data_IF_920043623876
#
_entry.id   IF_920043623876
#
_cell.length_a   1.000
_cell.length_b   1.000
_cell.length_c   1.000
_cell.angle_alpha   90.00
_cell.angle_beta   90.00
_cell.angle_gamma   90.00
#
_symmetry.space_group_name_H-M   'P 1'
#
loop_
_entity.id
_entity.type
_entity.pdbx_description
1 polymer ?
#
# COMPACT_ATOMS: atom_id res chain seq x y z
N UNK A 1 -29.29 -26.56 -48.22
CA UNK A 1 -29.43 -27.00 -46.99
C UNK A 1 -28.59 -26.97 -46.08
N UNK A 2 -28.33 -25.63 -45.01
CA UNK A 2 -27.32 -25.48 -44.09
C UNK A 2 -26.32 -25.92 -43.43
N UNK A 3 -25.38 -25.93 -43.73
CA UNK A 3 -23.76 -26.19 -43.17
C UNK A 3 -23.88 -26.03 -41.47
N UNK A 4 -23.04 -26.98 -40.88
CA UNK A 4 -22.67 -27.23 -39.64
C UNK A 4 -21.39 -27.09 -39.50
N UNK A 5 -20.29 -26.73 -38.90
CA UNK A 5 -18.86 -27.04 -38.30
C UNK A 5 -18.86 -26.38 -36.87
N UNK A 6 -19.01 -27.82 -36.12
CA UNK A 6 -18.11 -27.78 -34.49
C UNK A 6 -18.09 -26.54 -34.06
N UNK A 7 -17.98 -25.96 -33.18
CA UNK A 7 -17.14 -25.58 -31.66
C UNK A 7 -17.11 -24.19 -32.10
N UNK A 8 -17.48 -23.04 -30.91
CA UNK A 8 -16.92 -22.27 -30.24
C UNK A 8 -17.33 -21.75 -29.19
N UNK A 9 -16.80 -22.65 -28.12
CA UNK A 9 -17.32 -22.14 -26.56
C UNK A 9 -15.99 -20.96 -27.14
N UNK A 10 -17.36 -19.94 -26.09
CA UNK A 10 -16.99 -18.80 -26.17
C UNK A 10 -16.18 -18.71 -24.97
N UNK A 11 -14.66 -19.13 -25.35
CA UNK A 11 -13.93 -19.44 -24.25
C UNK A 11 -13.02 -17.69 -23.58
N UNK A 12 -14.49 -17.43 -22.30
CA UNK A 12 -14.29 -16.41 -21.89
C UNK A 12 -12.78 -16.10 -21.06
N UNK A 13 -12.27 -15.43 -21.68
CA UNK A 13 -10.42 -14.93 -21.60
C UNK A 13 -11.04 -15.12 -20.04
N UNK A 14 -11.24 -15.73 -19.05
CA UNK A 14 -10.59 -15.45 -17.67
C UNK A 14 -8.90 -15.56 -17.83
N UNK A 15 -9.05 -14.07 -17.65
CA UNK A 15 -7.53 -13.59 -17.07
C UNK A 15 -7.51 -14.03 -15.90
N UNK A 16 -7.59 -15.23 -15.75
CA UNK A 16 -7.21 -15.48 -13.97
C UNK A 16 -5.54 -15.96 -13.94
N UNK A 17 -5.07 -14.56 -14.41
CA UNK A 17 -3.61 -14.06 -13.75
C UNK A 17 -4.11 -14.19 -12.92
N UNK A 18 -3.37 -15.29 -11.58
CA UNK A 18 -3.53 -15.40 -10.78
C UNK A 18 -2.74 -14.16 -9.93
N UNK A 19 -3.86 -13.65 -9.34
CA UNK A 19 -3.47 -12.12 -8.33
C UNK A 19 -2.58 -12.40 -7.67
N UNK A 20 -1.16 -11.93 -8.85
CA UNK A 20 -0.22 -11.76 -7.93
C UNK A 20 -0.57 -11.02 -6.76
N UNK A 21 -0.60 -11.70 -5.51
CA UNK A 21 -1.38 -10.93 -4.45
C UNK A 21 -0.14 -9.60 -3.71
N UNK A 22 -0.61 -8.35 -4.42
CA UNK A 22 0.03 -7.23 -4.55
C UNK A 22 -0.43 -6.77 -3.48
N UNK A 23 0.50 -6.40 -2.34
CA UNK A 23 -0.07 -5.74 -1.36
C UNK A 23 -0.75 -4.25 -1.30
N UNK A 24 -1.96 -4.25 -0.64
CA UNK A 24 -2.95 -2.85 -0.75
C UNK A 24 -2.53 -1.92 0.22
N UNK A 25 -2.26 -0.97 0.51
CA UNK A 25 -2.57 -0.05 1.42
C UNK A 25 -4.05 0.28 1.95
N UNK A 26 -3.83 -0.13 3.23
CA UNK A 26 -5.35 0.10 3.36
C UNK A 26 -6.04 1.49 4.09
N UNK A 27 -4.74 1.70 4.87
CA UNK A 27 -4.70 2.84 5.82
C UNK A 27 -3.21 3.47 5.86
N UNK A 28 -2.61 4.83 5.67
CA UNK A 28 -1.29 5.16 6.55
C UNK A 28 -1.51 6.58 7.00
N UNK A 29 -1.16 6.59 8.46
CA UNK A 29 -1.01 8.11 8.98
C UNK A 29 0.70 8.20 9.59
N UNK A 30 0.81 9.62 9.58
CA UNK A 30 1.79 10.28 10.42
C UNK A 30 1.74 11.29 11.03
N UNK A 31 2.04 11.28 12.28
CA UNK A 31 2.18 12.14 13.60
C UNK A 31 2.07 11.53 14.67
N UNK A 32 1.27 12.80 15.95
CA UNK A 32 1.76 12.39 17.10
C UNK A 32 0.34 12.62 17.84
N UNK A 33 -0.28 12.09 18.57
CA UNK A 33 -1.28 12.14 19.47
C UNK A 33 -2.75 12.04 18.74
N UNK A 34 -3.21 13.06 18.98
CA UNK A 34 -4.16 14.27 18.08
C UNK A 34 -3.53 15.20 16.55
N UNK A 35 -2.39 14.99 16.39
CA UNK A 35 -1.80 15.56 15.23
C UNK A 35 -1.31 14.56 14.19
N UNK A 36 -2.09 14.35 13.33
CA UNK A 36 -1.80 13.40 12.81
C UNK A 36 -2.27 13.57 11.13
N UNK A 37 -1.36 13.37 10.17
CA UNK A 37 -1.52 13.60 8.75
C UNK A 37 -2.11 12.30 8.20
N UNK A 38 -3.34 12.19 7.47
CA UNK A 38 -3.51 11.09 6.42
C UNK A 38 -2.76 11.32 5.21
N UNK A 39 -1.86 10.17 5.33
CA UNK A 39 -0.84 9.96 4.20
C UNK A 39 -0.81 9.04 3.54
N UNK A 40 -2.03 8.12 3.45
CA UNK A 40 -2.64 7.04 2.81
C UNK A 40 -2.57 7.11 1.41
N UNK A 41 -2.82 8.25 0.72
CA UNK A 41 -2.67 8.57 -0.83
C UNK A 41 -1.19 8.56 -1.29
N UNK A 42 -0.56 9.04 -0.31
CA UNK A 42 1.28 9.44 -0.41
C UNK A 42 1.87 7.84 -0.22
N UNK A 43 1.98 7.21 0.54
CA UNK A 43 2.20 5.98 0.58
C UNK A 43 1.90 4.77 -0.34
N UNK A 44 0.72 5.04 -0.63
CA UNK A 44 -0.09 3.93 -1.88
C UNK A 44 0.55 4.34 -3.15
N UNK A 45 0.51 5.91 -3.34
CA UNK A 45 1.69 6.02 -4.67
C UNK A 45 3.56 5.70 -4.67
N UNK A 46 3.62 5.70 -3.34
CA UNK A 46 5.37 5.36 -3.31
C UNK A 46 5.22 4.11 -3.25
N UNK A 47 4.35 2.93 -2.68
CA UNK A 47 4.51 1.61 -3.16
C UNK A 47 4.28 1.10 -4.54
N UNK A 48 3.38 2.10 -5.63
CA UNK A 48 3.33 1.91 -6.77
C UNK A 48 4.38 1.98 -7.51
N UNK A 49 5.13 2.92 -7.34
CA UNK A 49 6.39 3.59 -7.18
C UNK A 49 7.44 2.41 -6.99
N UNK A 50 7.20 1.17 -6.54
CA UNK A 50 8.13 0.35 -6.58
C UNK A 50 8.96 0.56 -5.06
N UNK A 51 8.67 1.55 -4.14
CA UNK A 51 9.20 1.82 -3.05
C UNK A 51 8.96 0.84 -2.09
N UNK A 52 9.56 -0.09 -1.40
CA UNK A 52 9.52 -0.99 -0.28
C UNK A 52 9.98 -0.60 1.21
N UNK A 53 11.09 0.50 1.74
CA UNK A 53 10.65 0.82 2.45
C UNK A 53 10.47 2.36 2.94
N UNK A 54 9.58 2.32 4.01
CA UNK A 54 9.25 3.22 4.31
C UNK A 54 9.84 4.15 5.72
N UNK A 55 10.35 4.91 6.02
CA UNK A 55 10.94 5.81 7.36
C UNK A 55 9.62 7.19 7.22
N UNK A 56 9.60 7.03 8.92
CA UNK A 56 8.83 8.27 9.33
C UNK A 56 9.56 9.98 9.22
N UNK A 57 9.26 10.58 8.29
CA UNK A 57 10.19 11.99 7.82
C UNK A 57 9.19 12.88 7.61
N UNK A 58 9.26 14.27 8.05
CA UNK A 58 8.43 15.31 7.64
C UNK A 58 8.58 16.16 6.00
N UNK A 59 9.75 15.49 5.38
CA UNK A 59 9.94 16.11 4.10
C UNK A 59 8.75 15.33 2.87
N UNK A 60 8.49 13.67 3.47
CA UNK A 60 7.89 13.29 2.91
C UNK A 60 5.81 13.49 3.08
N UNK A 61 5.85 13.79 4.71
CA UNK A 61 4.51 13.89 5.23
C UNK A 61 3.90 14.99 5.47
N UNK A 62 4.87 15.52 5.90
CA UNK A 62 4.70 17.17 6.08
C UNK A 62 4.49 16.94 7.38
N UNK A 63 4.74 18.62 8.51
CA UNK A 63 4.78 18.49 9.73
C UNK A 63 3.56 18.49 10.46
N UNK A 64 2.67 18.04 11.47
CA UNK A 64 1.31 17.71 12.02
C UNK A 64 2.03 18.49 13.58
N UNK A 65 3.02 18.30 14.07
CA UNK A 65 3.34 18.46 15.24
C UNK A 65 4.74 19.24 15.57
N UNK A 66 5.15 20.07 15.16
CA UNK A 66 6.52 20.70 14.67
C UNK A 66 7.38 20.42 16.86
N UNK A 67 8.11 19.88 16.93
CA UNK A 67 8.88 20.27 18.02
C UNK A 67 8.28 18.94 19.02
N UNK A 68 7.63 17.74 18.53
CA UNK A 68 6.87 16.64 18.46
C UNK A 68 7.80 15.58 17.73
N UNK A 69 8.15 14.05 18.29
CA UNK A 69 8.39 13.40 17.40
C UNK A 69 7.69 12.25 17.04
N UNK A 70 7.12 12.17 16.01
CA UNK A 70 6.42 11.81 14.93
C UNK A 70 6.18 10.00 14.85
N UNK A 71 5.13 9.64 14.10
CA UNK A 71 5.30 8.07 14.04
C UNK A 71 4.68 8.43 12.67
N UNK A 72 5.14 7.23 11.76
CA UNK A 72 4.87 6.80 10.84
C UNK A 72 3.78 5.40 11.02
N UNK A 73 2.48 5.13 10.79
CA UNK A 73 1.97 3.75 10.92
C UNK A 73 0.95 3.54 9.35
N UNK A 74 1.39 2.46 8.83
CA UNK A 74 1.02 1.63 7.47
C UNK A 74 0.43 0.31 8.01
N UNK A 75 -1.16 0.27 7.51
CA UNK A 75 -1.35 -0.96 7.40
C UNK A 75 -2.07 -1.24 6.20
N UNK A 76 -1.44 -2.33 6.09
CA UNK A 76 -1.62 -3.14 4.76
C UNK A 76 -2.41 -4.70 4.31
N UNK A 77 -2.97 -4.81 3.13
CA UNK A 77 -3.53 -6.52 3.19
C UNK A 77 -1.98 -7.19 2.29
N UNK A 78 -1.80 -8.16 2.65
CA UNK A 78 -0.83 -8.69 2.37
C UNK A 78 -1.32 -10.47 2.42
N UNK A 79 -1.99 -10.88 1.87
CA UNK A 79 -2.74 -12.44 2.20
C UNK A 79 -3.65 -12.38 3.65
N UNK A 80 -3.68 -11.07 3.86
CA UNK A 80 -4.48 -10.88 5.46
C UNK A 80 -4.01 -9.29 5.48
N UNK A 81 -4.34 -8.82 7.33
CA UNK A 81 -4.32 -7.43 7.57
C UNK A 81 -2.87 -7.71 8.15
N UNK A 82 -1.75 -6.73 7.96
CA UNK A 82 -0.90 -6.21 8.40
C UNK A 82 -0.14 -4.84 8.80
N UNK A 83 0.32 -4.59 9.57
CA UNK A 83 0.47 -3.45 10.17
C UNK A 83 1.66 -3.02 10.46
N UNK A 84 2.63 -2.15 10.64
CA UNK A 84 3.59 -1.69 10.98
C UNK A 84 3.91 0.10 11.30
N UNK A 85 4.60 0.04 12.24
CA UNK A 85 4.96 1.39 12.93
C UNK A 85 6.69 1.98 12.84
N UNK A 86 6.50 2.99 12.76
CA UNK A 86 8.24 3.83 12.64
C UNK A 86 8.15 4.86 13.29
N UNK A 87 8.83 5.34 14.38
CA UNK A 87 9.16 6.72 14.88
C UNK A 87 10.44 7.33 14.30
N UNK A 88 10.02 8.64 13.88
CA UNK A 88 10.88 9.81 13.56
C UNK A 88 12.81 9.27 13.80
N UNK A 89 13.56 9.46 13.54
CA UNK A 89 14.97 8.86 13.80
C UNK A 89 15.26 7.41 13.98
N UNK A 90 14.07 6.66 13.69
CA UNK A 90 14.55 5.28 13.55
C UNK A 90 14.90 4.70 12.24
N UNK A 91 16.34 4.13 12.29
CA UNK A 91 16.89 3.45 11.17
C UNK A 91 16.52 2.41 10.17
N UNK A 92 15.28 1.88 11.17
CA UNK A 92 14.53 0.37 10.50
C UNK A 92 13.27 0.09 9.68
N UNK A 93 13.09 1.57 9.31
CA UNK A 93 12.12 1.45 8.51
C UNK A 93 10.39 0.84 8.79
N UNK A 94 9.23 0.74 8.14
CA UNK A 94 8.35 0.16 7.74
C UNK A 94 8.91 -1.01 6.41
N UNK A 95 8.87 -2.08 6.58
CA UNK A 95 9.16 -2.75 5.28
C UNK A 95 8.12 -3.49 4.81
N UNK A 96 7.37 -3.38 3.27
CA UNK A 96 6.28 -4.04 2.97
C UNK A 96 6.73 -4.72 1.73
N UNK A 97 6.48 -6.01 1.25
CA UNK A 97 6.67 -6.86 0.47
C UNK A 97 6.48 -6.11 -1.32
#
# INVERSE_FOLDING_TARGET
MWLAPQGREHESSHHRIEDSIMSTISYAGYGVWNSTNDVTSKVTQQYANKQREFFANNGDYGDPAPGERKYLYIVWNNNGSASGVVGEDDSRGIILP
#
